data_IF_817858569067
#
_entry.id   IF_817858569067
#
_cell.length_a   1.000
_cell.length_b   1.000
_cell.length_c   1.000
_cell.angle_alpha   90.00
_cell.angle_beta   90.00
_cell.angle_gamma   90.00
#
_symmetry.space_group_name_H-M   'P 1'
#
loop_
_entity.id
_entity.type
_entity.pdbx_description
1 polymer ?
#
# COMPACT_ATOMS: atom_id res chain seq x y z
N UNK A 1 11.73 12.00 4.76
CA UNK A 1 11.00 11.72 4.49
C UNK A 1 9.61 12.21 4.63
N UNK A 2 8.46 12.68 3.39
CA UNK A 2 6.94 13.68 3.67
C UNK A 2 6.29 12.17 3.68
N UNK A 3 5.21 12.53 4.47
CA UNK A 3 3.95 11.94 4.38
C UNK A 3 2.67 12.33 3.81
N UNK A 4 1.89 11.93 2.84
CA UNK A 4 0.74 13.01 2.30
C UNK A 4 0.17 11.75 1.40
N UNK A 5 -1.44 12.17 1.72
CA UNK A 5 -2.53 11.56 1.77
C UNK A 5 -2.79 11.84 0.07
N UNK A 6 -2.91 10.62 -0.81
CA UNK A 6 -2.76 10.48 -2.07
C UNK A 6 -4.14 9.41 -2.63
N UNK A 7 -4.74 9.98 -4.28
CA UNK A 7 -5.35 8.83 -4.84
C UNK A 7 -5.00 7.81 -4.69
N UNK A 8 -5.51 6.56 -4.95
CA UNK A 8 -5.07 5.34 -5.26
C UNK A 8 -4.40 5.28 -6.68
N UNK A 9 -5.33 5.81 -7.28
CA UNK A 9 -5.20 6.17 -8.90
C UNK A 9 -3.81 6.86 -9.17
N UNK A 10 -3.11 7.35 -8.43
CA UNK A 10 -1.89 7.57 -8.57
C UNK A 10 -0.62 6.83 -8.86
N UNK A 11 -0.87 5.75 -7.77
CA UNK A 11 -0.07 4.85 -7.55
C UNK A 11 0.14 3.92 -8.70
N UNK A 12 1.19 3.19 -8.59
CA UNK A 12 1.21 2.32 -9.97
C UNK A 12 1.81 0.94 -9.41
N UNK A 13 1.95 -0.39 -9.63
CA UNK A 13 2.20 -1.31 -9.08
C UNK A 13 3.76 -1.32 -9.79
N UNK A 14 4.89 -1.75 -8.97
CA UNK A 14 5.93 -1.71 -9.08
C UNK A 14 5.97 -2.86 -10.23
N UNK A 15 6.70 -3.03 -11.22
CA UNK A 15 6.57 -4.42 -12.11
C UNK A 15 7.39 -5.72 -11.92
N UNK A 16 8.60 -4.93 -11.44
CA UNK A 16 9.53 -6.32 -10.37
C UNK A 16 9.17 -6.54 -9.38
N UNK A 17 7.91 -6.25 -8.49
CA UNK A 17 8.03 -6.87 -7.17
C UNK A 17 8.62 -8.15 -6.76
N UNK A 18 9.43 -8.38 -6.11
CA UNK A 18 9.05 -9.95 -6.08
C UNK A 18 8.24 -10.98 -5.11
N UNK A 19 7.66 -10.02 -4.03
CA UNK A 19 6.50 -10.24 -3.15
C UNK A 19 5.28 -11.37 -3.95
N UNK A 20 4.88 -12.34 -3.35
CA UNK A 20 3.89 -12.39 -3.60
C UNK A 20 3.21 -12.79 -2.34
N UNK A 21 1.76 -12.34 -2.09
CA UNK A 21 1.10 -12.00 -0.97
C UNK A 21 -0.49 -12.38 -0.92
N UNK A 22 -0.80 -12.73 -1.95
CA UNK A 22 -2.27 -12.84 -2.05
C UNK A 22 -3.07 -13.24 -0.99
N UNK A 23 -2.22 -14.65 -0.47
CA UNK A 23 -3.37 -14.63 0.72
C UNK A 23 -3.54 -14.34 1.82
N UNK A 24 -2.33 -13.10 2.15
CA UNK A 24 -2.45 -12.25 3.14
C UNK A 24 -3.37 -10.93 3.05
N UNK A 25 -3.88 -10.90 1.95
CA UNK A 25 -4.96 -9.40 1.14
C UNK A 25 -5.97 -9.19 2.18
N UNK A 26 -6.69 -10.47 2.83
CA UNK A 26 -8.09 -10.50 3.43
C UNK A 26 -7.32 -10.02 5.11
N UNK A 27 -6.26 -10.54 5.55
CA UNK A 27 -5.96 -10.49 7.00
C UNK A 27 -5.90 -9.11 6.83
N UNK A 28 -4.94 -7.96 6.07
CA UNK A 28 -4.29 -7.03 6.18
C UNK A 28 -5.74 -5.81 5.74
N UNK A 29 -6.22 -6.25 4.86
CA UNK A 29 -8.00 -5.53 4.53
C UNK A 29 -8.40 -5.55 5.74
N UNK A 30 -8.67 -6.39 6.46
CA UNK A 30 -9.81 -6.41 8.00
C UNK A 30 -8.74 -5.60 8.79
N UNK A 31 -7.54 -6.15 9.34
CA UNK A 31 -6.55 -5.42 10.01
C UNK A 31 -7.13 -3.25 9.58
N UNK A 32 -7.01 -2.91 8.26
CA UNK A 32 -6.87 -1.50 7.73
C UNK A 32 -8.56 -1.18 8.33
N UNK A 33 -9.56 -1.98 8.22
CA UNK A 33 -11.05 -1.57 8.87
C UNK A 33 -11.11 -1.26 10.36
N UNK A 34 -10.53 -2.20 11.03
CA UNK A 34 -10.63 -2.15 12.14
C UNK A 34 -9.87 -0.80 12.92
N UNK A 35 -8.34 -1.12 12.45
CA UNK A 35 -7.54 0.01 12.91
C UNK A 35 -6.73 1.16 12.37
N UNK A 36 -7.44 0.84 11.31
CA UNK A 36 -6.78 2.50 10.49
C UNK A 36 -5.65 2.05 9.24
N UNK A 37 -4.88 3.01 8.71
CA UNK A 37 -3.86 3.57 8.49
C UNK A 37 -2.92 3.09 9.72
N UNK A 38 -1.43 2.62 9.95
CA UNK A 38 -1.14 3.01 10.95
C UNK A 38 0.50 2.62 10.21
N UNK A 39 1.03 2.37 8.96
CA UNK A 39 2.10 2.64 8.02
C UNK A 39 1.25 3.16 7.05
N UNK A 40 2.30 4.15 5.97
CA UNK A 40 2.07 4.48 5.36
C UNK A 40 2.80 3.64 4.00
N UNK A 41 1.98 3.46 2.69
CA UNK A 41 3.18 3.27 1.64
C UNK A 41 3.90 3.83 1.20
N UNK A 42 5.13 2.88 1.05
CA UNK A 42 6.48 3.55 0.50
C UNK A 42 6.53 3.42 -1.14
N UNK A 43 6.51 4.74 -1.39
CA UNK A 43 6.37 5.15 -3.19
C UNK A 43 7.96 5.74 -3.65
N UNK A 44 8.01 5.45 -4.87
CA UNK A 44 9.01 6.21 -5.46
C UNK A 44 8.46 7.37 -6.35
N UNK A 45 9.61 8.62 -6.58
CA UNK A 45 9.11 9.89 -7.11
C UNK A 45 7.84 9.58 -8.34
N UNK A 46 7.83 8.52 -9.10
CA UNK A 46 6.99 8.49 -9.95
C UNK A 46 5.44 8.44 -9.60
N UNK A 47 5.61 7.62 -8.48
CA UNK A 47 3.64 7.81 -7.94
C UNK A 47 3.81 5.57 -8.08
#
# INVERSE_FOLDING_TARGET
>A
MKVETVSIDKIKPYENNPRNNDDAVDAVANSIKEFGWQQPIVVDNGG
#
